data_IF_343135472455
#
_entry.id   IF_343135472455
#
_cell.length_a   1.000
_cell.length_b   1.000
_cell.length_c   1.000
_cell.angle_alpha   90.00
_cell.angle_beta   90.00
_cell.angle_gamma   90.00
#
_symmetry.space_group_name_H-M   'P 1'
#
loop_
_entity.id
_entity.type
_entity.pdbx_description
1 polymer ?
#
# COMPACT_ATOMS: atom_id res chain seq x y z
N UNK A 1 -16.38 9.73 7.38
CA UNK A 1 -16.29 11.59 8.06
C UNK A 1 -15.66 10.89 9.23
N UNK A 2 -14.07 11.57 9.35
CA UNK A 2 -13.73 11.07 10.84
C UNK A 2 -11.92 10.71 10.56
N UNK A 3 -11.50 10.10 9.06
CA UNK A 3 -10.40 10.05 9.04
C UNK A 3 -9.77 10.96 7.96
N UNK A 4 -9.15 10.95 8.05
CA UNK A 4 -7.60 12.17 7.25
C UNK A 4 -7.31 11.70 6.25
N UNK A 5 -7.05 11.74 4.90
CA UNK A 5 -6.22 10.50 3.92
C UNK A 5 -4.64 11.56 4.01
N UNK A 6 -4.67 13.03 4.52
CA UNK A 6 -3.91 13.43 4.80
C UNK A 6 -2.79 13.74 5.75
N UNK A 7 -3.50 13.00 7.07
CA UNK A 7 -2.87 12.59 8.32
C UNK A 7 -2.52 11.25 8.04
N UNK A 8 -3.09 10.40 7.38
CA UNK A 8 -2.21 8.89 7.12
C UNK A 8 -0.91 8.87 6.40
N UNK A 9 -1.32 10.25 5.36
CA UNK A 9 0.00 10.04 4.76
C UNK A 9 1.42 10.83 5.88
N UNK A 10 1.07 11.37 6.38
CA UNK A 10 2.01 12.02 7.47
C UNK A 10 2.68 11.03 8.45
N UNK A 11 1.56 10.22 8.74
CA UNK A 11 1.79 9.03 10.06
C UNK A 11 2.79 7.96 9.15
N UNK A 12 2.44 7.22 8.13
CA UNK A 12 3.32 7.00 6.68
C UNK A 12 4.76 7.62 6.85
N UNK A 13 4.94 8.55 6.25
CA UNK A 13 5.66 9.05 6.12
C UNK A 13 7.06 9.01 7.64
N UNK A 14 6.51 9.83 8.44
CA UNK A 14 6.92 10.09 10.12
C UNK A 14 7.68 8.99 10.55
N UNK A 15 6.66 7.97 10.38
CA UNK A 15 6.66 6.42 11.20
C UNK A 15 7.72 5.48 9.98
N UNK A 16 7.51 5.27 8.92
CA UNK A 16 7.96 4.56 8.22
C UNK A 16 8.52 4.81 6.34
N UNK A 17 9.01 5.86 6.99
CA UNK A 17 9.53 6.56 5.36
C UNK A 17 8.80 6.22 3.92
N UNK A 18 7.55 6.18 4.00
CA UNK A 18 6.79 5.70 3.13
C UNK A 18 5.66 7.30 2.99
N UNK A 19 7.26 7.65 1.01
CA UNK A 19 6.12 8.60 0.65
C UNK A 19 4.89 8.13 -0.32
N UNK A 20 3.46 8.84 0.21
CA UNK A 20 2.30 8.44 -0.77
C UNK A 20 1.83 9.88 -1.16
N UNK A 21 1.02 9.68 -2.47
CA UNK A 21 0.73 10.66 -3.53
C UNK A 21 -0.37 11.15 -2.89
N UNK A 22 -0.60 12.50 -2.57
CA UNK A 22 -1.57 13.07 -2.35
C UNK A 22 -3.35 13.15 -3.54
N UNK A 23 -4.33 12.95 -2.65
CA UNK A 23 -5.61 13.54 -3.45
C UNK A 23 -5.55 15.14 -4.37
N UNK A 24 -5.85 15.16 -5.55
CA UNK A 24 -6.03 16.23 -6.08
C UNK A 24 -7.53 16.93 -6.23
N UNK A 25 -7.50 18.54 -6.48
CA UNK A 25 -8.39 18.53 -6.42
C UNK A 25 -9.77 18.55 -5.80
N UNK A 26 -10.80 18.15 -6.35
CA UNK A 26 -11.83 17.50 -5.45
C UNK A 26 -11.80 16.47 -4.47
N UNK A 27 -10.63 15.45 -4.54
CA UNK A 27 -10.38 14.23 -4.00
C UNK A 27 -9.18 14.85 -3.00
N UNK A 28 -8.25 16.28 -2.64
CA UNK A 28 -8.02 16.65 -1.41
C UNK A 28 -8.41 16.15 -0.54
N UNK A 29 -7.45 15.55 0.89
CA UNK A 29 -7.78 14.93 1.86
C UNK A 29 -8.57 13.92 1.87
N UNK A 30 -9.12 13.21 0.63
CA UNK A 30 -10.43 11.82 0.70
C UNK A 30 -9.71 10.84 0.42
N UNK A 31 -8.52 10.98 -0.16
CA UNK A 31 -7.86 9.44 -1.07
C UNK A 31 -6.16 9.61 -0.95
N UNK A 32 -5.62 8.83 -0.71
CA UNK A 32 -4.21 8.45 -0.97
C UNK A 32 -3.96 8.05 -2.21
N UNK A 33 -2.19 7.67 -2.89
CA UNK A 33 -1.99 7.08 -4.37
C UNK A 33 -1.12 6.29 -3.88
N UNK A 34 -0.70 4.94 -4.36
CA UNK A 34 0.04 4.51 -4.02
C UNK A 34 0.85 4.12 -5.81
N UNK A 35 1.96 5.23 -5.67
CA UNK A 35 2.94 5.21 -7.30
C UNK A 35 3.70 3.48 -6.76
N UNK A 36 3.50 2.22 -8.32
CA UNK A 36 3.80 1.58 -8.52
C UNK A 36 4.41 1.42 -10.19
N UNK A 37 5.19 2.42 -10.50
CA UNK A 37 5.98 2.40 -11.87
C UNK A 37 7.09 2.45 -11.81
N UNK A 38 7.93 2.40 -12.80
CA UNK A 38 9.56 2.76 -12.61
C UNK A 38 10.22 1.32 -12.47
N UNK A 39 11.44 1.55 -11.36
CA UNK A 39 12.32 0.74 -11.34
C UNK A 39 12.01 0.03 -10.33
N UNK A 40 10.83 -0.70 -9.80
CA UNK A 40 10.32 -1.44 -8.84
C UNK A 40 9.77 -3.33 -8.80
N UNK A 41 9.91 -3.45 -7.99
CA UNK A 41 9.57 -5.67 -7.95
C UNK A 41 8.36 -5.08 -6.82
N UNK A 42 7.98 -6.97 -6.32
CA UNK A 42 7.24 -7.38 -5.67
C UNK A 42 7.32 -7.12 -4.76
N UNK A 43 8.82 -7.13 -4.29
CA UNK A 43 9.40 -7.17 -2.39
C UNK A 43 8.63 -5.07 -2.27
N UNK A 44 9.27 -4.26 -3.01
CA UNK A 44 8.73 -2.78 -3.32
C UNK A 44 7.53 -2.76 -2.77
N UNK A 45 6.76 -3.42 -3.68
CA UNK A 45 5.60 -3.14 -3.43
C UNK A 45 4.91 -3.41 -2.08
N UNK A 46 5.12 -4.99 -1.57
CA UNK A 46 4.90 -5.32 -0.29
C UNK A 46 5.32 -4.81 0.85
N UNK A 47 6.62 -4.34 0.59
CA UNK A 47 7.03 -2.70 1.65
C UNK A 47 6.17 -1.73 1.88
N UNK A 48 5.91 -1.49 0.82
CA UNK A 48 4.94 -0.03 0.50
C UNK A 48 3.26 -0.64 1.02
N UNK A 49 3.03 -1.69 0.95
CA UNK A 49 1.92 -2.76 1.23
C UNK A 49 1.67 -2.57 2.86
N UNK A 50 3.27 -3.24 3.23
CA UNK A 50 2.97 -2.94 5.00
C UNK A 50 3.14 -1.69 5.79
N UNK A 51 3.76 -0.63 5.18
CA UNK A 51 3.38 0.45 5.69
C UNK A 51 2.01 1.20 5.78
N UNK A 52 1.27 0.93 4.73
CA UNK A 52 0.44 1.14 4.69
C UNK A 52 -0.89 0.57 5.55
N UNK A 53 -0.38 -0.48 5.91
CA UNK A 53 -0.87 -0.98 7.12
C UNK A 53 -0.92 -0.84 8.50
N UNK A 54 0.12 -0.46 8.54
CA UNK A 54 0.85 -0.38 9.82
C UNK A 54 0.24 1.04 9.94
N UNK A 55 0.38 2.14 8.92
CA UNK A 55 -0.09 3.38 8.72
C UNK A 55 -1.79 3.30 9.32
N UNK A 56 -2.51 2.46 8.54
CA UNK A 56 -3.61 2.92 8.92
C UNK A 56 -4.12 2.24 10.44
N UNK A 57 -2.85 1.36 11.01
CA UNK A 57 -3.46 1.14 12.64
C UNK A 57 -3.04 1.90 13.29
N UNK A 58 -2.16 3.09 13.25
CA UNK A 58 -1.71 4.20 13.97
C UNK A 58 -2.45 4.95 14.04
N UNK A 59 -3.08 5.18 12.89
CA UNK A 59 -4.11 6.22 12.46
C UNK A 59 -5.37 6.24 12.91
N UNK A 60 -5.71 4.86 13.66
CA UNK A 60 -6.87 4.39 13.97
C UNK A 60 -7.90 4.15 12.79
N UNK A 61 -7.33 4.08 11.77
CA UNK A 61 -8.62 3.76 10.75
C UNK A 61 -9.04 2.35 10.71
N UNK A 62 -10.03 2.23 10.70
CA UNK A 62 -11.11 0.75 10.76
C UNK A 62 -10.89 0.23 9.26
N UNK A 63 -9.87 -0.97 9.86
CA UNK A 63 -9.77 -1.78 8.62
C UNK A 63 -9.41 -3.29 8.81
N UNK A 64 -9.60 -4.47 7.82
CA UNK A 64 -9.13 -5.54 8.11
C UNK A 64 -7.54 -5.83 7.81
N UNK A 65 -7.41 -6.34 9.00
CA UNK A 65 -5.74 -6.74 9.03
C UNK A 65 -5.58 -8.62 7.65
N UNK A 66 -4.42 -8.22 7.21
CA UNK A 66 -4.16 -9.44 5.83
C UNK A 66 -3.93 -8.97 4.68
N UNK A 67 -3.81 -7.43 4.67
CA UNK A 67 -3.89 -6.69 3.33
C UNK A 67 -2.37 -7.44 2.41
N UNK A 68 -0.99 -7.62 3.38
CA UNK A 68 0.43 -8.25 2.43
C UNK A 68 0.12 -9.64 2.66
N UNK A 69 -0.58 -10.14 3.03
CA UNK A 69 -0.61 -11.54 3.13
C UNK A 69 -1.75 -12.06 1.78
N UNK A 70 -2.74 -11.10 1.67
CA UNK A 70 -3.41 -11.41 0.33
C UNK A 70 -2.66 -11.30 -1.14
N UNK A 71 -1.86 -9.73 -0.32
CA UNK A 71 -0.78 -9.35 -1.91
C UNK A 71 0.04 -10.93 -1.95
N UNK A 72 0.75 -11.26 -1.30
CA UNK A 72 1.91 -12.06 -0.97
C UNK A 72 1.16 -13.61 -1.58
N UNK A 73 0.25 -14.17 -1.20
CA UNK A 73 -0.59 -15.00 -2.22
C UNK A 73 -0.95 -15.13 -3.39
N UNK A 74 -1.19 -13.76 -3.84
CA UNK A 74 -1.55 -13.40 -5.61
C UNK A 74 -0.31 -13.10 -5.97
N UNK A 75 1.09 -12.97 -5.55
CA UNK A 75 2.03 -12.82 -6.44
C UNK A 75 2.93 -14.23 -6.06
N UNK A 76 2.78 -15.01 -5.35
CA UNK A 76 2.71 -16.41 -5.25
C UNK A 76 2.20 -16.91 -6.09
N UNK A 77 0.80 -16.93 -6.59
CA UNK A 77 0.13 -17.71 -7.11
C UNK A 77 0.49 -17.40 -9.02
N UNK A 78 0.81 -16.10 -9.09
CA UNK A 78 1.34 -15.19 -10.07
C UNK A 78 2.18 -15.50 -11.22
N UNK A 79 3.69 -15.93 -9.84
CA UNK A 79 4.45 -16.57 -10.25
C UNK A 79 4.72 -17.89 -10.71
N UNK A 80 3.64 -18.95 -10.03
CA UNK A 80 3.81 -20.17 -10.55
C UNK A 80 3.07 -20.39 -12.19
N UNK A 81 2.41 -19.63 -12.95
CA UNK A 81 1.64 -19.54 -13.57
C UNK A 81 2.65 -18.85 -14.77
N UNK A 82 3.64 -18.05 -14.05
CA UNK A 82 5.29 -18.50 -15.03
C UNK A 82 6.29 -19.52 -14.98
N UNK A 83 6.01 -20.23 -13.82
CA UNK A 83 6.80 -21.19 -13.97
C UNK A 83 5.99 -22.07 -15.23
N UNK A 84 4.97 -22.28 -15.24
CA UNK A 84 4.28 -23.51 -15.70
C UNK A 84 4.09 -23.18 -17.23
N UNK A 85 4.70 -22.13 -17.66
CA UNK A 85 5.01 -21.75 -18.95
C UNK A 85 6.56 -22.00 -19.49
N UNK A 86 7.33 -21.86 -18.84
CA UNK A 86 8.55 -22.03 -19.09
C UNK A 86 8.89 -23.49 -18.76
N UNK A 87 8.41 -24.69 -18.62
CA UNK A 87 8.44 -25.83 -18.30
C UNK A 87 7.82 -26.44 -19.51
#
# INVERSE_FOLDING_TARGET
EGHSADSLRETALEHFDISLGTGLTKLSGKVFRIGHLGDTNDLTILGALAGVEMALALAEVPHRTGGVQAAMAYLTQAARGGLAQAA
#
